data_IF_403247960710
#
_entry.id   IF_403247960710
#
_cell.length_a   1.000
_cell.length_b   1.000
_cell.length_c   1.000
_cell.angle_alpha   90.00
_cell.angle_beta   90.00
_cell.angle_gamma   90.00
#
_symmetry.space_group_name_H-M   'P 1'
#
loop_
_entity.id
_entity.type
_entity.pdbx_description
1 polymer ?
#
# COMPACT_ATOMS: atom_id res chain seq x y z
N UNK A 1 23.51 5.40 -62.20
CA UNK A 1 24.81 4.21 -61.53
C UNK A 1 24.51 3.77 -60.41
N UNK A 2 24.01 2.54 -60.29
CA UNK A 2 23.86 1.84 -58.92
C UNK A 2 25.28 1.36 -58.39
N UNK A 3 25.84 1.48 -57.44
CA UNK A 3 26.85 1.48 -56.49
C UNK A 3 27.11 -0.33 -56.97
N UNK A 4 28.46 -0.51 -57.19
CA UNK A 4 28.85 -2.17 -57.22
C UNK A 4 29.26 -2.41 -55.61
N UNK A 5 28.66 -3.44 -54.91
CA UNK A 5 28.86 -3.94 -53.90
C UNK A 5 30.15 -4.89 -53.75
N UNK A 6 30.90 -4.07 -53.03
CA UNK A 6 32.71 -4.92 -53.28
C UNK A 6 32.62 -6.26 -52.16
N UNK A 7 33.82 -6.99 -52.59
CA UNK A 7 33.62 -8.34 -51.80
C UNK A 7 33.69 -8.15 -50.19
N UNK A 8 34.14 -7.16 -50.31
CA UNK A 8 34.23 -7.02 -48.35
C UNK A 8 32.38 -6.67 -47.81
N UNK A 9 32.21 -5.83 -48.66
CA UNK A 9 30.57 -5.44 -47.99
C UNK A 9 29.65 -6.03 -48.06
N UNK A 10 29.79 -7.44 -49.50
CA UNK A 10 29.26 -8.87 -48.99
C UNK A 10 29.50 -9.76 -48.61
N UNK A 11 30.84 -9.55 -47.69
CA UNK A 11 31.14 -10.33 -46.83
C UNK A 11 30.28 -9.57 -45.07
N UNK A 12 30.28 -8.41 -44.98
CA UNK A 12 29.13 -7.92 -43.99
C UNK A 12 27.98 -7.80 -43.72
N UNK A 13 27.48 -7.97 -45.23
CA UNK A 13 26.28 -8.13 -45.36
C UNK A 13 25.60 -9.46 -44.76
N UNK A 14 26.77 -10.48 -45.46
CA UNK A 14 26.72 -11.71 -45.08
C UNK A 14 26.22 -12.41 -43.56
N UNK A 15 27.80 -11.71 -42.58
CA UNK A 15 27.74 -11.71 -41.77
C UNK A 15 26.63 -11.21 -40.56
N UNK A 16 26.32 -10.34 -40.86
CA UNK A 16 25.23 -8.96 -40.32
C UNK A 16 23.63 -10.22 -40.76
N UNK A 17 23.72 -10.87 -41.09
CA UNK A 17 22.72 -11.61 -41.91
C UNK A 17 22.56 -13.22 -41.24
N UNK A 18 23.50 -13.53 -40.54
CA UNK A 18 23.99 -14.34 -39.66
C UNK A 18 23.40 -14.81 -38.19
N UNK A 19 23.44 -13.28 -37.56
CA UNK A 19 22.80 -12.79 -36.62
C UNK A 19 21.41 -13.21 -36.43
N UNK A 20 21.31 -13.44 -35.17
CA UNK A 20 19.91 -13.74 -34.89
C UNK A 20 19.25 -12.10 -34.78
N UNK A 21 17.97 -11.99 -34.89
CA UNK A 21 17.31 -11.38 -34.15
C UNK A 21 17.86 -10.36 -32.92
N UNK A 22 18.53 -9.44 -32.83
CA UNK A 22 18.52 -8.77 -30.95
C UNK A 22 17.40 -8.26 -30.86
N UNK A 23 16.44 -9.39 -30.18
CA UNK A 23 15.47 -9.30 -29.58
C UNK A 23 15.56 -8.70 -28.23
N UNK A 24 15.32 -7.70 -27.66
CA UNK A 24 15.95 -7.29 -26.45
C UNK A 24 14.46 -7.94 -25.52
N UNK A 25 15.49 -8.99 -24.62
CA UNK A 25 14.98 -9.25 -23.80
C UNK A 25 14.09 -8.49 -22.67
N UNK A 26 12.43 -8.99 -22.98
CA UNK A 26 11.75 -7.70 -22.34
C UNK A 26 12.19 -7.62 -21.06
N UNK A 27 12.12 -6.88 -20.40
CA UNK A 27 12.78 -6.62 -18.87
C UNK A 27 11.67 -7.68 -18.25
N UNK A 28 12.75 -8.38 -17.19
CA UNK A 28 11.89 -9.65 -15.93
C UNK A 28 10.39 -8.84 -15.31
N UNK A 29 9.78 -8.40 -15.36
CA UNK A 29 8.93 -7.75 -14.88
C UNK A 29 8.47 -9.17 -13.56
N UNK A 30 8.93 -8.61 -11.95
CA UNK A 30 8.80 -9.36 -11.36
C UNK A 30 7.49 -9.73 -11.33
N UNK A 31 7.07 -11.38 -10.69
CA UNK A 31 5.34 -11.66 -10.31
C UNK A 31 4.98 -10.61 -9.55
N UNK A 32 4.23 -10.33 -9.86
CA UNK A 32 3.15 -10.12 -8.89
C UNK A 32 2.67 -10.34 -7.14
N UNK A 33 3.01 -9.38 -6.41
CA UNK A 33 2.99 -10.29 -5.12
C UNK A 33 1.84 -11.23 -4.80
N UNK A 34 1.81 -12.17 -3.70
CA UNK A 34 0.54 -12.86 -3.19
C UNK A 34 -0.13 -11.86 -2.36
N UNK A 35 0.29 -11.19 -1.63
CA UNK A 35 -0.32 -10.43 -0.94
C UNK A 35 0.46 -8.72 -0.59
N UNK A 36 -0.37 -7.86 -0.56
CA UNK A 36 -0.03 -6.18 -0.77
C UNK A 36 -0.88 -5.51 0.20
N UNK A 37 -0.24 -5.38 1.75
CA UNK A 37 -1.00 -4.65 2.56
C UNK A 37 -0.51 -3.62 2.78
N UNK A 38 -1.23 -2.42 2.20
CA UNK A 38 -0.98 -0.91 2.37
C UNK A 38 -1.09 -0.79 3.18
N UNK A 39 -0.84 0.30 4.32
CA UNK A 39 -1.30 0.61 5.58
C UNK A 39 -0.69 2.20 5.88
N UNK A 40 -1.65 3.08 6.12
CA UNK A 40 -1.76 4.05 6.32
C UNK A 40 -2.12 4.50 8.33
N UNK A 41 -1.75 5.22 8.80
CA UNK A 41 -2.34 6.45 10.09
C UNK A 41 -3.72 6.95 9.48
N UNK A 42 -4.52 6.85 10.54
CA UNK A 42 -5.77 7.68 10.97
C UNK A 42 -4.66 9.34 10.55
N UNK A 43 -6.09 10.06 10.01
CA UNK A 43 -5.87 11.56 9.23
C UNK A 43 -5.79 12.42 10.84
N UNK A 44 -5.10 13.55 11.00
CA UNK A 44 -4.71 14.38 11.82
C UNK A 44 -6.13 14.44 13.05
N UNK A 45 -6.22 14.75 14.37
CA UNK A 45 -6.56 14.53 15.37
C UNK A 45 -6.79 15.90 16.03
N UNK A 46 -7.71 16.36 16.97
CA UNK A 46 -7.71 17.56 17.99
C UNK A 46 -6.60 16.74 19.34
N UNK A 47 -6.11 17.83 20.33
CA UNK A 47 -5.86 17.12 21.13
C UNK A 47 -6.42 16.29 21.91
N UNK A 48 -8.20 16.93 21.89
CA UNK A 48 -9.29 16.14 22.99
C UNK A 48 -10.15 15.10 22.07
N UNK A 49 -10.87 13.90 22.03
CA UNK A 49 -11.76 13.99 21.05
C UNK A 49 -11.69 12.81 20.18
N UNK A 50 -12.43 11.73 19.98
CA UNK A 50 -11.88 10.80 18.92
C UNK A 50 -12.28 10.66 17.40
N UNK A 51 -12.84 11.97 16.91
CA UNK A 51 -12.74 12.49 15.55
C UNK A 51 -11.77 12.69 15.27
N UNK A 52 -11.39 12.81 13.36
CA UNK A 52 -10.93 13.53 12.84
C UNK A 52 -10.92 15.13 13.12
N UNK A 53 -9.53 16.72 12.80
CA UNK A 53 -9.35 17.90 13.27
C UNK A 53 -10.00 18.32 11.29
N UNK A 54 -10.54 19.34 11.60
CA UNK A 54 -10.89 19.97 10.35
C UNK A 54 -9.25 19.19 9.11
N UNK A 55 -8.49 19.68 9.73
CA UNK A 55 -7.13 18.80 8.43
C UNK A 55 -7.22 17.64 8.15
N UNK A 56 -7.92 16.58 9.63
CA UNK A 56 -7.89 14.98 9.36
C UNK A 56 -8.91 15.09 8.13
N UNK A 57 -9.91 15.69 8.40
CA UNK A 57 -11.04 15.64 7.21
C UNK A 57 -10.64 15.97 6.11
N UNK A 58 -10.23 17.08 5.46
CA UNK A 58 -9.23 17.42 4.64
C UNK A 58 -8.46 16.68 3.85
N UNK A 59 -7.63 15.60 4.77
CA UNK A 59 -6.56 14.37 4.65
C UNK A 59 -7.76 13.70 4.00
N UNK A 60 -8.49 13.43 4.79
CA UNK A 60 -9.53 12.31 4.17
C UNK A 60 -9.99 12.44 2.94
N UNK A 61 -10.42 13.81 2.52
CA UNK A 61 -11.20 13.79 1.37
C UNK A 61 -9.92 13.95 -0.09
N UNK A 62 -9.20 14.03 0.65
CA UNK A 62 -7.89 14.05 -0.38
C UNK A 62 -7.22 12.99 -0.88
N UNK A 63 -7.14 11.90 -0.28
CA UNK A 63 -6.73 10.34 0.33
C UNK A 63 -6.59 9.34 -1.16
N UNK A 64 -8.36 9.73 -1.50
CA UNK A 64 -8.41 8.82 -2.34
C UNK A 64 -7.61 9.17 -4.04
N UNK A 65 -7.25 10.14 -4.13
CA UNK A 65 -6.45 10.78 -5.26
C UNK A 65 -5.25 9.65 -4.81
N UNK A 66 -4.39 10.34 -4.24
CA UNK A 66 -3.14 9.23 -3.64
C UNK A 66 -3.24 7.80 -4.01
N UNK A 67 -4.67 6.89 -2.98
CA UNK A 67 -4.37 5.45 -3.16
C UNK A 67 -5.18 4.95 -4.62
N UNK A 68 -5.98 5.41 -5.42
CA UNK A 68 -5.99 5.48 -6.82
C UNK A 68 -4.54 5.40 -8.01
N UNK A 69 -3.73 6.30 -7.31
CA UNK A 69 -2.54 6.86 -7.91
C UNK A 69 -1.33 5.30 -7.45
N UNK A 70 -1.47 4.82 -6.39
CA UNK A 70 -0.37 3.89 -5.60
C UNK A 70 -1.09 2.47 -5.73
N UNK A 71 -2.46 2.45 -5.94
CA UNK A 71 -2.93 1.02 -5.94
C UNK A 71 -3.63 1.16 -7.28
N UNK A 72 -3.44 0.34 -8.49
CA UNK A 72 -3.53 -0.01 -9.43
C UNK A 72 -5.37 -0.73 -9.93
N UNK A 73 -5.91 -1.26 -8.96
CA UNK A 73 -6.85 -1.42 -8.85
C UNK A 73 -7.15 -1.14 -7.29
N UNK A 74 -8.70 -1.07 -6.87
CA UNK A 74 -9.11 -1.00 -5.33
C UNK A 74 -9.14 -2.43 -4.37
N UNK A 75 -8.20 -1.84 -3.49
CA UNK A 75 -8.02 -2.87 -2.59
C UNK A 75 -9.24 -4.22 -2.24
N UNK A 76 -8.79 -5.61 -2.57
CA UNK A 76 -10.11 -6.74 -2.06
C UNK A 76 -10.63 -6.82 -0.85
N UNK A 77 -9.61 -6.20 0.13
CA UNK A 77 -10.20 -5.64 1.20
C UNK A 77 -9.98 -4.47 2.65
N UNK A 78 -10.69 -4.12 2.99
CA UNK A 78 -10.09 -2.99 3.68
C UNK A 78 -10.41 -3.48 5.24
N UNK A 79 -9.11 -2.50 6.26
CA UNK A 79 -9.61 -2.99 7.39
C UNK A 79 -9.41 -1.54 8.24
N UNK A 80 -10.37 -1.52 9.26
CA UNK A 80 -10.04 -0.36 10.45
C UNK A 80 -10.21 -1.16 11.76
N UNK A 81 -9.84 -0.40 12.59
CA UNK A 81 -9.84 -1.64 14.00
C UNK A 81 -11.37 -1.30 14.67
N UNK A 82 -11.95 -1.94 15.40
CA UNK A 82 -13.36 -2.43 15.93
C UNK A 82 -13.51 -0.73 16.73
N UNK A 83 -14.71 -0.50 16.08
CA UNK A 83 -14.79 1.12 16.92
C UNK A 83 -16.17 0.87 18.08
N UNK A 84 -15.30 1.62 18.91
CA UNK A 84 -16.04 1.57 20.47
C UNK A 84 -17.39 2.71 20.56
N UNK A 85 -18.40 2.24 21.15
CA UNK A 85 -19.91 2.46 20.50
C UNK A 85 -20.34 2.32 22.22
N UNK A 86 -19.39 2.94 23.03
CA UNK A 86 -20.28 2.93 24.35
C UNK A 86 -20.63 5.00 25.01
N UNK A 87 -21.51 4.46 25.37
CA UNK A 87 -22.45 5.27 25.65
C UNK A 87 -22.01 6.91 25.49
N UNK A 88 -20.56 7.16 25.67
CA UNK A 88 -20.15 8.50 26.55
C UNK A 88 -19.01 8.85 25.13
N UNK A 89 -18.59 7.40 24.30
CA UNK A 89 -17.13 7.93 23.17
C UNK A 89 -17.46 6.98 21.73
N UNK A 90 -16.79 7.70 20.95
CA UNK A 90 -17.05 6.97 19.44
C UNK A 90 -15.48 6.49 19.69
N UNK A 91 -14.94 5.55 20.65
CA UNK A 91 -13.29 5.14 20.58
C UNK A 91 -12.95 4.88 19.29
N UNK A 92 -12.37 5.63 18.51
CA UNK A 92 -11.24 4.99 17.33
C UNK A 92 -11.92 5.13 15.84
N UNK A 93 -12.93 6.07 16.31
CA UNK A 93 -13.72 6.17 15.03
C UNK A 93 -13.03 6.94 13.77
N UNK A 94 -11.60 7.71 14.64
CA UNK A 94 -10.81 8.59 12.85
C UNK A 94 -10.44 7.25 12.50
N UNK A 95 -9.98 6.50 12.39
CA UNK A 95 -9.60 5.48 11.38
C UNK A 95 -10.77 5.12 10.07
N UNK A 96 -11.92 4.95 10.68
CA UNK A 96 -13.28 4.98 10.08
C UNK A 96 -13.20 6.15 8.87
N UNK A 97 -13.09 6.87 9.61
CA UNK A 97 -12.99 8.37 9.20
C UNK A 97 -12.23 8.80 8.23
N UNK A 98 -11.17 8.66 8.55
CA UNK A 98 -10.02 8.84 7.58
C UNK A 98 -10.16 7.76 6.11
N UNK A 99 -10.71 6.58 6.23
CA UNK A 99 -10.73 6.03 4.56
C UNK A 99 -11.96 5.90 4.04
N UNK A 100 -13.12 6.26 4.58
CA UNK A 100 -14.21 7.04 4.47
C UNK A 100 -15.09 6.97 2.69
N UNK A 101 -14.03 8.19 2.47
CA UNK A 101 -14.07 8.93 0.95
C UNK A 101 -13.56 7.86 -0.07
N UNK A 102 -12.45 7.28 0.43
CA UNK A 102 -12.47 6.14 -0.54
C UNK A 102 -12.90 4.93 -0.78
N UNK A 103 -13.55 4.54 0.15
CA UNK A 103 -14.38 3.70 0.71
C UNK A 103 -15.57 3.47 0.17
N UNK A 104 -16.33 5.32 -0.06
CA UNK A 104 -17.61 5.55 -0.89
C UNK A 104 -17.48 5.35 -2.10
N UNK A 105 -16.11 5.98 -3.03
CA UNK A 105 -15.68 6.09 -4.11
C UNK A 105 -15.95 4.70 -4.61
N UNK A 106 -15.40 3.90 -4.31
CA UNK A 106 -14.91 2.23 -4.70
C UNK A 106 -16.12 1.31 -4.04
N UNK A 107 -17.15 1.72 -3.61
CA UNK A 107 -18.04 0.98 -2.88
C UNK A 107 -17.44 -0.49 -2.15
N UNK A 108 -16.47 0.14 -1.39
CA UNK A 108 -15.64 -1.21 -0.14
C UNK A 108 -16.13 -1.82 0.56
N UNK A 109 -16.41 -2.58 1.09
CA UNK A 109 -16.90 -3.63 2.79
C UNK A 109 -15.50 -3.04 3.58
N UNK A 110 -15.78 -2.47 4.51
CA UNK A 110 -14.58 -2.38 5.64
C UNK A 110 -15.41 -3.20 6.62
N UNK A 111 -13.75 -3.95 6.85
CA UNK A 111 -14.00 -5.20 8.41
C UNK A 111 -13.32 -4.10 9.51
N UNK A 112 -14.16 -4.40 10.72
CA UNK A 112 -13.60 -3.84 11.66
C UNK A 112 -13.76 -4.75 13.19
N UNK A 113 -13.42 -6.18 12.85
CA UNK A 113 -13.49 -7.37 13.72
C UNK A 113 -12.26 -7.37 14.71
N UNK A 114 -11.51 -6.65 14.81
CA UNK A 114 -10.41 -6.79 15.32
C UNK A 114 -9.68 -5.50 16.11
N UNK A 115 -9.60 -5.55 17.30
CA UNK A 115 -9.19 -4.82 18.29
C UNK A 115 -8.12 -4.07 17.84
N UNK A 116 -7.61 -2.43 18.12
CA UNK A 116 -6.39 -2.00 18.30
C UNK A 116 -5.38 -2.66 18.43
N UNK A 117 -5.39 -2.92 19.75
CA UNK A 117 -4.49 -3.65 20.38
C UNK A 117 -4.09 -5.13 20.14
N UNK A 118 -5.13 -5.91 19.57
CA UNK A 118 -4.60 -7.04 18.88
C UNK A 118 -3.45 -7.34 17.78
N UNK A 119 -2.81 -6.59 17.70
CA UNK A 119 -2.16 -6.47 16.42
C UNK A 119 -1.28 -8.16 16.18
N UNK A 120 -0.99 -9.12 16.83
CA UNK A 120 -0.63 -10.11 16.68
C UNK A 120 -1.53 -10.81 15.98
N UNK A 121 -2.61 -10.89 16.61
CA UNK A 121 -3.40 -11.86 15.86
C UNK A 121 -4.32 -10.95 14.55
N UNK A 122 -4.94 -10.12 14.40
CA UNK A 122 -4.61 -9.18 12.98
C UNK A 122 -3.80 -9.44 12.14
N UNK A 123 -2.24 -9.91 12.68
CA UNK A 123 -1.34 -9.88 11.21
C UNK A 123 -1.44 -11.54 11.40
N UNK A 124 -1.92 -12.10 11.57
CA UNK A 124 -2.23 -13.64 11.71
C UNK A 124 -2.87 -13.52 10.47
N UNK A 125 -4.39 -13.13 10.49
CA UNK A 125 -5.35 -12.99 9.57
C UNK A 125 -4.78 -12.79 8.38
N UNK A 126 -4.11 -11.15 8.06
CA UNK A 126 -3.26 -10.63 7.21
C UNK A 126 -2.51 -11.75 6.57
N UNK A 127 -1.84 -12.60 7.30
CA UNK A 127 -1.18 -13.98 6.39
C UNK A 127 -2.14 -14.40 5.73
N UNK A 128 -3.01 -14.95 6.07
CA UNK A 128 -4.23 -15.48 5.03
C UNK A 128 -4.59 -15.15 3.87
N UNK A 129 -4.32 -13.96 3.79
CA UNK A 129 -5.12 -13.21 2.48
C UNK A 129 -4.17 -13.20 1.61
N UNK A 130 -5.14 -12.80 0.08
CA UNK A 130 -3.96 -12.35 -1.10
C UNK A 130 -4.67 -11.22 -2.06
N UNK A 131 -4.11 -10.86 -2.72
CA UNK A 131 -4.27 -9.39 -3.80
C UNK A 131 -3.65 -8.47 -2.60
N UNK A 132 -4.94 -7.24 -2.51
CA UNK A 132 -4.29 -5.91 -2.11
C UNK A 132 -5.42 -6.16 -0.86
N UNK A 133 -4.11 -4.94 0.35
CA UNK A 133 -5.66 -5.27 1.49
C UNK A 133 -4.90 -3.93 1.71
N UNK A 134 -6.19 -3.17 1.93
CA UNK A 134 -6.00 -1.42 2.79
C UNK A 134 -6.03 -1.40 3.99
N UNK A 135 -5.47 -1.44 4.95
CA UNK A 135 -5.61 -1.25 6.69
C UNK A 135 -5.07 0.19 7.15
N UNK A 136 -6.49 1.22 7.74
CA UNK A 136 -6.25 2.24 8.51
C UNK A 136 -6.08 1.94 9.66
N UNK A 137 -5.23 1.88 10.47
CA UNK A 137 -4.70 2.52 11.96
C UNK A 137 -3.53 3.00 12.87
N UNK A 138 -3.97 2.90 14.20
CA UNK A 138 -2.99 3.63 14.80
C UNK A 138 -1.59 3.29 14.86
N UNK A 139 -0.93 4.87 14.84
CA UNK A 139 0.41 4.36 14.53
C UNK A 139 1.29 3.67 15.06
N UNK A 140 1.21 3.47 16.85
CA UNK A 140 2.16 2.69 17.67
C UNK A 140 1.91 1.17 17.13
N UNK A 141 0.82 0.82 16.77
CA UNK A 141 -0.10 -0.60 16.58
C UNK A 141 0.75 -0.71 14.90
N UNK A 142 0.88 -0.17 14.11
CA UNK A 142 1.16 -0.33 12.68
C UNK A 142 2.71 -0.70 13.03
N UNK A 143 3.51 -0.73 13.82
CA UNK A 143 5.18 -0.92 13.69
C UNK A 143 5.00 -1.98 14.44
N UNK A 144 3.85 -2.70 15.73
CA UNK A 144 3.60 -4.06 15.96
C UNK A 144 2.80 -4.92 14.99
N UNK A 145 2.50 -4.37 13.80
CA UNK A 145 1.76 -4.84 12.80
C UNK A 145 3.06 -5.47 12.32
N UNK A 146 3.31 -4.74 11.48
CA UNK A 146 4.29 -4.90 10.32
C UNK A 146 5.64 -6.15 11.12
N UNK A 147 5.82 -5.70 12.69
CA UNK A 147 6.45 -6.78 13.23
C UNK A 147 6.20 -8.14 13.14
N UNK A 148 4.74 -8.05 13.77
CA UNK A 148 4.14 -9.19 13.11
C UNK A 148 3.94 -10.28 12.01
N UNK A 149 4.58 -9.33 11.18
CA UNK A 149 3.98 -9.68 9.84
C UNK A 149 5.11 -9.98 9.24
N UNK A 150 6.81 -10.02 10.16
CA UNK A 150 7.47 -10.30 9.78
C UNK A 150 8.74 -9.44 9.25
N UNK A 151 8.56 -8.21 9.38
CA UNK A 151 9.20 -7.02 9.25
C UNK A 151 10.40 -7.03 10.35
N UNK A 152 11.60 -7.58 10.75
CA UNK A 152 12.22 -7.77 11.68
C UNK A 152 12.95 -6.37 12.46
N UNK A 153 12.79 -5.07 12.05
CA UNK A 153 13.47 -4.14 11.65
C UNK A 153 12.63 -3.19 11.65
N UNK A 154 11.15 -3.24 11.93
CA UNK A 154 9.93 -2.04 12.09
C UNK A 154 10.43 -0.60 11.96
N UNK A 155 10.83 0.44 11.26
CA UNK A 155 11.34 1.50 11.66
C UNK A 155 10.09 2.46 12.95
N UNK A 156 10.01 3.31 13.20
CA UNK A 156 9.37 3.40 14.42
C UNK A 156 8.41 4.99 13.52
N UNK A 157 7.05 4.72 14.15
CA UNK A 157 6.48 5.97 13.35
C UNK A 157 5.66 6.93 13.91
N UNK A 158 6.64 8.16 13.51
CA UNK A 158 6.78 9.59 14.79
C UNK A 158 5.35 9.97 14.89
N UNK A 159 4.99 10.87 15.77
CA UNK A 159 3.56 11.19 16.19
C UNK A 159 3.09 12.06 15.38
N UNK A 160 3.78 12.84 14.90
CA UNK A 160 3.41 14.01 13.65
C UNK A 160 3.35 13.21 12.59
N UNK A 161 3.81 12.05 12.11
CA UNK A 161 3.83 11.56 10.54
C UNK A 161 2.64 10.97 10.38
N UNK A 162 1.79 12.06 9.46
CA UNK A 162 0.60 11.61 9.12
C UNK A 162 0.67 11.08 7.64
N UNK A 163 1.39 11.56 7.30
CA UNK A 163 1.70 11.55 5.52
C UNK A 163 2.45 10.26 4.92
N UNK A 164 2.77 9.21 5.89
CA UNK A 164 4.05 7.77 5.73
C UNK A 164 2.78 6.67 5.19
N UNK A 165 2.96 5.92 3.96
CA UNK A 165 2.68 5.10 3.86
C UNK A 165 3.41 4.02 3.97
N UNK A 166 3.36 3.04 4.33
CA UNK A 166 3.65 1.67 4.31
C UNK A 166 2.95 0.49 3.57
N UNK A 167 3.93 0.29 2.58
CA UNK A 167 3.68 -1.29 1.99
C UNK A 167 4.36 -2.32 1.91
N UNK A 168 3.58 -3.32 2.26
CA UNK A 168 4.40 -4.42 3.12
C UNK A 168 4.04 -5.46 1.67
N UNK A 169 4.76 -6.39 1.11
CA UNK A 169 4.52 -6.69 -0.05
C UNK A 169 5.14 -8.57 0.42
N UNK A 170 4.56 -9.65 -0.33
CA UNK A 170 4.84 -10.81 -0.07
C UNK A 170 4.93 -11.40 -1.50
N UNK A 171 6.11 -11.80 -1.65
CA UNK A 171 6.54 -12.79 -3.13
C UNK A 171 6.73 -14.02 -3.47
N UNK A 172 5.99 -14.68 -3.98
CA UNK A 172 5.84 -16.30 -4.18
C UNK A 172 5.28 -17.32 -2.72
N UNK A 173 5.42 -18.71 -3.07
CA UNK A 173 5.33 -19.44 -2.35
C UNK A 173 6.59 -20.39 -2.33
N UNK A 174 7.08 -20.47 -1.35
CA UNK A 174 8.11 -20.95 -0.71
C UNK A 174 7.52 -22.77 -0.36
N UNK A 175 8.77 -23.34 -0.18
CA UNK A 175 8.78 -25.07 0.19
C UNK A 175 7.19 -25.26 0.50
N UNK A 176 6.60 -25.74 -0.08
CA UNK A 176 5.29 -26.22 0.31
C UNK A 176 4.00 -25.20 0.28
N UNK A 177 4.33 -24.21 0.03
CA UNK A 177 3.53 -22.62 -0.46
C UNK A 177 3.73 -21.60 0.33
N UNK A 178 4.89 -21.40 1.20
CA UNK A 178 5.06 -20.65 1.70
C UNK A 178 5.21 -18.95 1.55
N UNK A 179 5.17 -18.13 1.74
CA UNK A 179 5.65 -16.33 1.56
C UNK A 179 6.93 -16.41 2.00
N UNK A 180 7.87 -16.42 1.68
CA UNK A 180 9.33 -16.33 2.10
C UNK A 180 10.09 -15.30 2.85
N UNK A 181 9.41 -14.36 2.99
CA UNK A 181 9.71 -13.06 3.65
C UNK A 181 9.07 -11.18 3.11
N UNK A 182 8.66 -11.21 3.87
CA UNK A 182 7.95 -9.55 3.51
C UNK A 182 9.06 -8.35 3.33
N UNK A 183 8.75 -8.10 2.53
CA UNK A 183 9.29 -6.21 2.19
C UNK A 183 8.59 -5.30 2.35
N UNK A 184 9.18 -4.26 3.00
CA UNK A 184 8.35 -3.36 3.38
C UNK A 184 8.58 -1.83 2.15
N UNK A 185 8.16 -1.70 1.91
CA UNK A 185 8.13 -0.49 0.95
C UNK A 185 7.42 1.15 1.54
N UNK A 186 8.39 2.13 1.72
CA UNK A 186 7.54 3.06 2.35
C UNK A 186 7.35 4.61 1.11
N UNK A 187 6.30 5.00 1.53
CA UNK A 187 6.35 6.13 0.55
C UNK A 187 5.56 7.32 1.27
N UNK A 188 5.10 8.41 0.33
CA UNK A 188 4.28 9.60 1.44
C UNK A 188 2.87 10.24 0.59
N UNK A 189 1.86 10.22 1.35
CA UNK A 189 0.50 10.67 0.77
C UNK A 189 1.25 12.24 0.09
N UNK A 190 2.13 13.16 0.22
CA UNK A 190 1.92 14.46 0.08
C UNK A 190 0.66 15.41 0.23
N UNK A 191 0.03 14.94 1.21
CA UNK A 191 -1.24 15.71 1.18
C UNK A 191 -0.77 17.10 2.26
N UNK A 192 -0.86 17.91 2.43
CA UNK A 192 -0.60 19.39 3.14
C UNK A 192 -2.47 19.84 3.42
N UNK A 193 -2.86 19.47 4.75
CA UNK A 193 -4.54 19.46 4.41
C UNK A 193 -4.43 20.85 5.33
N UNK A 194 -5.38 21.84 5.14
CA UNK A 194 -5.91 22.77 5.22
C UNK A 194 -6.63 22.79 6.85
N UNK A 195 -6.20 23.74 7.59
CA UNK A 195 -6.98 23.63 8.99
C UNK A 195 -8.60 24.50 8.99
N UNK A 196 -9.07 24.63 8.26
CA UNK A 196 -10.35 25.13 7.99
C UNK A 196 -11.02 23.80 7.46
N UNK A 197 -12.18 23.70 7.95
CA UNK A 197 -13.19 22.65 7.60
C UNK A 197 -13.82 22.29 6.60
N UNK A 198 -13.41 21.37 5.83
CA UNK A 198 -14.88 21.57 4.75
C UNK A 198 -15.93 21.77 4.58
N UNK A 199 -16.56 22.60 3.87
CA UNK A 199 -17.88 23.22 3.51
C UNK A 199 -18.64 22.53 2.82
#
# INVERSE_FOLDING_TARGET
>A
MTPKLTTSDKARLYLISKLPPFAPKAPVVPPAPVLRVVIIRHGEKPPEGDNLSCAGLNRALALPAVLNELMPSPPNLTFVPVIGTDDKNTTRVRMLQTVMPYAVQHNLTINSDFMVANTKAFARQLRRLRGTVLVVWEHHCIVEIAQALGITEAPEWPDADFDSIWTISFSGGGARGKAKRPVLAKSRQHIRPSATCPG
#
